data_IF_339297663975
#
_entry.id   IF_339297663975
#
_cell.length_a   1.000
_cell.length_b   1.000
_cell.length_c   1.000
_cell.angle_alpha   90.00
_cell.angle_beta   90.00
_cell.angle_gamma   90.00
#
_symmetry.space_group_name_H-M   'P 1'
#
loop_
_entity.id
_entity.type
_entity.pdbx_description
1 polymer ?
#
# COMPACT_ATOMS: atom_id res chain seq x y z
N UNK A 1 0.07 -6.60 -18.59
CA UNK A 1 -0.30 -6.95 -17.21
C UNK A 1 1.31 -7.52 -16.54
N UNK A 2 1.49 -7.13 -15.77
CA UNK A 2 2.71 -6.81 -14.60
C UNK A 2 3.32 -8.15 -14.60
N UNK A 3 4.76 -8.75 -14.63
CA UNK A 3 5.16 -9.89 -14.49
C UNK A 3 5.25 -10.34 -13.00
N UNK A 4 5.07 -11.50 -13.00
CA UNK A 4 5.74 -11.72 -11.53
C UNK A 4 7.06 -11.30 -11.01
N UNK A 5 7.55 -10.83 -10.31
CA UNK A 5 8.85 -10.49 -9.54
C UNK A 5 9.67 -11.60 -9.23
N UNK A 6 11.05 -11.77 -9.61
CA UNK A 6 11.86 -12.28 -8.61
C UNK A 6 11.97 -12.12 -7.61
N UNK A 7 12.72 -13.13 -6.46
CA UNK A 7 12.76 -12.66 -5.04
C UNK A 7 13.69 -11.45 -4.81
N UNK A 8 14.94 -11.45 -6.06
CA UNK A 8 15.98 -10.66 -5.45
C UNK A 8 15.39 -9.11 -5.87
N UNK A 9 14.31 -9.06 -7.18
CA UNK A 9 14.06 -7.71 -7.48
C UNK A 9 12.38 -7.01 -6.03
N UNK A 10 12.25 -8.47 -5.73
CA UNK A 10 11.16 -7.73 -4.64
C UNK A 10 12.05 -7.31 -3.49
N UNK A 11 13.55 -8.23 -3.02
CA UNK A 11 13.90 -7.07 -2.25
C UNK A 11 15.09 -5.99 -2.29
N UNK A 12 15.16 -5.76 -3.77
CA UNK A 12 15.37 -4.47 -4.19
C UNK A 12 14.47 -3.48 -3.94
N UNK A 13 13.26 -3.79 -4.36
CA UNK A 13 12.27 -2.60 -4.44
C UNK A 13 11.70 -2.61 -2.93
N UNK A 14 11.55 -3.14 -1.87
CA UNK A 14 11.09 -3.52 -0.95
C UNK A 14 12.20 -1.93 0.08
N UNK A 15 13.17 -2.10 -0.53
CA UNK A 15 14.40 -0.96 -0.21
C UNK A 15 13.93 0.56 -0.23
N UNK A 16 12.96 0.58 -0.84
CA UNK A 16 12.14 1.81 -1.66
C UNK A 16 11.11 2.27 -0.57
N UNK A 17 10.63 1.01 -0.58
CA UNK A 17 9.63 1.41 0.15
C UNK A 17 9.53 0.59 1.93
N UNK A 18 10.52 1.33 2.99
CA UNK A 18 11.16 0.39 4.04
C UNK A 18 10.19 0.17 5.05
N UNK A 19 8.82 0.81 4.92
CA UNK A 19 8.19 0.20 5.90
C UNK A 19 7.22 -0.33 5.77
N UNK A 20 7.17 -1.08 4.46
CA UNK A 20 5.95 -2.02 4.40
C UNK A 20 6.73 -3.24 4.46
N UNK A 21 6.20 -4.70 4.74
CA UNK A 21 6.48 -5.74 5.54
C UNK A 21 6.47 -6.77 4.43
N UNK A 22 7.11 -7.84 3.84
CA UNK A 22 7.01 -8.76 3.36
C UNK A 22 6.46 -10.02 3.72
N UNK A 23 5.50 -10.48 3.33
CA UNK A 23 4.89 -11.75 4.10
C UNK A 23 4.27 -12.60 2.54
N UNK A 24 4.87 -13.65 2.64
CA UNK A 24 4.61 -14.75 1.67
C UNK A 24 4.62 -13.74 -0.06
N UNK A 25 3.18 -13.49 -0.40
CA UNK A 25 3.26 -12.85 -1.59
C UNK A 25 2.58 -11.92 -1.54
N UNK A 26 2.75 -11.00 -0.39
CA UNK A 26 1.98 -9.84 0.00
C UNK A 26 2.99 -9.09 0.59
N UNK A 27 2.69 -7.72 0.32
CA UNK A 27 3.57 -6.38 0.86
C UNK A 27 2.37 -5.85 1.84
N UNK A 28 2.70 -5.61 3.19
CA UNK A 28 1.64 -5.12 3.78
C UNK A 28 2.51 -3.80 4.60
N UNK A 29 1.70 -2.56 4.97
CA UNK A 29 2.10 -1.64 5.70
C UNK A 29 1.02 -1.00 6.72
N UNK A 30 0.84 -0.92 8.13
CA UNK A 30 0.08 -0.15 9.39
C UNK A 30 0.24 1.11 9.49
N UNK A 31 -0.66 2.30 8.99
CA UNK A 31 -0.38 3.52 8.94
C UNK A 31 -1.36 3.86 10.16
N UNK A 32 -0.51 4.79 11.27
CA UNK A 32 -1.30 5.48 12.36
C UNK A 32 -1.81 6.92 12.38
N UNK A 33 -2.89 7.21 12.22
CA UNK A 33 -3.49 8.72 11.90
C UNK A 33 -3.44 9.14 13.46
N UNK A 34 -3.70 10.28 13.07
CA UNK A 34 -4.30 11.44 14.55
C UNK A 34 -5.56 10.77 14.98
N UNK A 35 -6.31 10.74 14.24
CA UNK A 35 -7.83 9.88 14.63
C UNK A 35 -8.62 9.57 13.71
N UNK A 36 -9.88 9.14 13.84
CA UNK A 36 -10.73 8.30 13.18
C UNK A 36 -10.80 9.32 11.99
N UNK A 37 -11.57 10.93 12.02
CA UNK A 37 -11.90 11.43 10.69
C UNK A 37 -10.65 11.00 9.55
N UNK A 38 -9.70 11.71 10.41
CA UNK A 38 -8.41 11.57 9.27
C UNK A 38 -7.81 9.94 8.82
N UNK A 39 -8.17 8.80 9.72
CA UNK A 39 -7.87 7.55 9.16
C UNK A 39 -9.24 7.34 8.03
N UNK A 40 -10.44 7.75 8.38
CA UNK A 40 -10.99 7.63 6.85
C UNK A 40 -10.95 8.42 5.63
N UNK A 41 -10.17 9.62 5.91
CA UNK A 41 -9.69 10.48 4.81
C UNK A 41 -8.47 9.74 4.15
N UNK A 42 -7.94 9.14 4.70
CA UNK A 42 -7.15 8.19 4.16
C UNK A 42 -7.08 7.50 3.08
N UNK A 43 -8.01 6.64 3.76
CA UNK A 43 -8.82 5.44 3.63
C UNK A 43 -9.46 6.18 1.91
N UNK A 44 -10.37 7.03 1.83
CA UNK A 44 -11.05 7.66 0.76
C UNK A 44 -9.65 7.94 -0.41
N UNK A 45 -8.30 8.41 -0.32
CA UNK A 45 -7.33 8.83 -0.53
C UNK A 45 -7.20 7.85 -1.07
N UNK A 46 -6.67 6.19 -0.46
CA UNK A 46 -6.02 5.06 -1.11
C UNK A 46 -7.51 4.49 -2.23
N UNK A 47 -8.32 4.92 -1.90
CA UNK A 47 -9.76 4.18 -2.69
C UNK A 47 -9.21 5.30 -4.14
N UNK A 48 -8.89 6.12 -3.93
CA UNK A 48 -9.18 6.97 -5.21
C UNK A 48 -7.71 6.73 -6.17
N UNK A 49 -6.42 6.41 -5.29
CA UNK A 49 -5.38 5.80 -6.12
C UNK A 49 -5.93 4.91 -6.50
N UNK A 50 -6.32 3.75 -5.70
CA UNK A 50 -6.29 2.31 -6.26
C UNK A 50 -6.99 2.12 -7.54
N UNK A 51 -7.74 3.18 -7.77
CA UNK A 51 -9.12 3.12 -8.95
C UNK A 51 -8.19 3.72 -9.99
N UNK A 52 -7.49 4.90 -9.79
CA UNK A 52 -6.35 5.32 -10.86
C UNK A 52 -5.42 4.28 -11.15
N UNK A 53 -5.11 3.00 -10.24
CA UNK A 53 -4.20 2.35 -10.72
C UNK A 53 -4.50 1.03 -11.36
N UNK A 54 -5.79 0.54 -10.83
CA UNK A 54 -6.44 -0.49 -11.42
C UNK A 54 -6.16 -1.36 -10.52
N UNK A 55 -6.30 -1.50 -9.38
CA UNK A 55 -5.21 -2.13 -8.36
C UNK A 55 -5.42 -2.01 -6.93
N UNK A 56 -6.33 -2.75 -6.06
CA UNK A 56 -6.52 -2.94 -4.85
C UNK A 56 -5.66 -2.95 -4.00
N UNK A 57 -5.88 -2.45 -3.10
CA UNK A 57 -5.22 -3.33 -1.47
C UNK A 57 -6.50 -3.73 -0.88
N UNK A 58 -6.07 -4.72 -0.19
CA UNK A 58 -6.65 -5.40 0.84
C UNK A 58 -7.05 -3.95 1.64
N UNK A 59 -8.12 -3.86 2.82
CA UNK A 59 -7.96 -2.43 3.54
C UNK A 59 -8.54 -2.87 5.04
N UNK A 60 -7.49 -2.90 6.31
CA UNK A 60 -8.42 -3.14 7.51
C UNK A 60 -7.93 -1.94 8.04
N UNK A 61 -9.18 -1.61 8.76
CA UNK A 61 -9.55 -0.07 9.60
C UNK A 61 -9.95 -0.70 10.90
N UNK A 62 -8.73 -0.04 11.65
CA UNK A 62 -9.11 -0.34 12.86
C UNK A 62 -8.76 1.13 13.86
N UNK A 63 -10.38 1.89 14.15
CA UNK A 63 -10.13 2.47 14.59
C UNK A 63 -9.30 4.05 13.94
N UNK A 64 -7.62 4.41 14.41
CA UNK A 64 -7.12 5.36 13.90
C UNK A 64 -6.06 4.66 12.83
N UNK A 65 -5.89 3.03 12.93
CA UNK A 65 -5.07 2.27 12.41
C UNK A 65 -5.83 1.83 10.96
N UNK A 66 -4.50 2.11 9.81
CA UNK A 66 -4.94 1.47 8.90
C UNK A 66 -4.07 0.14 8.43
N UNK A 67 -4.26 -0.70 7.77
CA UNK A 67 -3.51 -1.40 7.71
C UNK A 67 -3.64 -1.84 5.72
N UNK A 68 -2.86 -1.60 5.49
CA UNK A 68 -2.61 -1.93 3.45
C UNK A 68 -2.07 -2.96 3.32
N UNK A 69 -2.57 -3.72 2.44
CA UNK A 69 -1.68 -4.87 1.72
C UNK A 69 -2.02 -4.85 0.37
N UNK A 70 -0.96 -5.41 0.04
CA UNK A 70 -0.93 -5.36 -1.64
C UNK A 70 -0.42 -6.19 -2.24
N UNK A 71 -1.09 -7.06 -3.63
CA UNK A 71 -0.32 -8.19 -3.90
C UNK A 71 -1.37 -8.36 -5.80
N UNK A 72 -0.84 -9.17 -6.15
CA UNK A 72 -1.15 -8.77 -7.74
C UNK A 72 -2.21 -10.32 -7.80
N UNK A 73 -3.29 -10.54 -7.76
CA UNK A 73 -4.05 -11.78 -7.39
C UNK A 73 -3.74 -12.32 -9.28
N UNK A 74 -4.02 -11.63 -9.98
CA UNK A 74 -3.79 -12.26 -11.73
C UNK A 74 -2.43 -13.18 -12.21
N UNK A 75 -1.65 -12.25 -11.17
CA UNK A 75 0.07 -12.70 -11.40
C UNK A 75 0.35 -14.08 -10.42
N UNK A 76 -0.23 -14.21 -8.81
CA UNK A 76 0.15 -15.07 -8.25
C UNK A 76 1.00 -14.71 -7.10
N UNK A 77 1.06 -13.28 -7.12
CA UNK A 77 2.15 -13.04 -6.11
C UNK A 77 2.53 -11.37 -6.48
N UNK A 78 3.88 -10.77 -6.42
CA UNK A 78 4.28 -9.42 -6.31
C UNK A 78 4.71 -8.98 -7.51
N UNK A 79 3.96 -8.04 -8.42
CA UNK A 79 4.61 -7.19 -9.13
C UNK A 79 4.84 -5.81 -9.23
N UNK A 80 5.50 -5.62 -10.49
CA UNK A 80 5.71 -3.85 -10.25
C UNK A 80 4.39 -3.01 -9.46
N UNK A 81 3.56 -3.64 -9.97
CA UNK A 81 2.10 -2.83 -9.70
C UNK A 81 2.19 -2.27 -8.25
N UNK A 82 2.28 -3.61 -7.50
CA UNK A 82 2.33 -3.42 -6.00
C UNK A 82 2.93 -2.56 -5.60
N UNK A 83 4.49 -2.25 -6.12
CA UNK A 83 5.40 -1.48 -5.65
C UNK A 83 5.17 -0.05 -5.76
N UNK A 84 4.47 0.29 -7.00
CA UNK A 84 4.27 1.26 -7.88
C UNK A 84 3.58 2.38 -6.93
N UNK A 85 2.66 1.39 -6.49
CA UNK A 85 1.24 1.97 -5.06
C UNK A 85 1.53 2.20 -4.37
N UNK A 86 2.48 1.01 -3.44
CA UNK A 86 2.91 1.22 -2.15
C UNK A 86 3.65 2.86 -1.98
N UNK A 87 4.48 2.94 -3.47
CA UNK A 87 4.45 4.34 -2.78
C UNK A 87 4.09 5.84 -2.97
N UNK A 88 2.93 5.35 -4.07
CA UNK A 88 2.02 5.88 -3.95
C UNK A 88 0.96 6.64 -2.50
N UNK A 89 0.79 5.11 -2.00
CA UNK A 89 0.14 5.70 -0.96
C UNK A 89 1.24 6.05 0.18
N UNK A 90 2.06 5.74 0.27
CA UNK A 90 3.40 6.40 1.53
C UNK A 90 3.23 7.82 1.06
N UNK A 91 3.42 8.31 -0.31
CA UNK A 91 2.86 9.78 -0.62
C UNK A 91 1.72 10.45 -0.10
N UNK A 92 0.28 9.83 -0.22
CA UNK A 92 -0.53 10.00 0.42
C UNK A 92 -1.04 10.19 1.83
N UNK A 93 0.38 9.02 2.56
CA UNK A 93 0.22 9.51 3.74
C UNK A 93 0.30 10.58 4.72
N UNK A 94 1.96 10.56 3.69
CA UNK A 94 2.19 12.20 4.12
C UNK A 94 1.49 13.44 4.28
N UNK A 95 0.76 13.41 2.96
CA UNK A 95 -0.28 14.61 2.81
C UNK A 95 -1.53 14.59 3.91
N UNK A 96 -1.75 13.69 4.07
CA UNK A 96 -3.43 13.57 5.13
C UNK A 96 -2.88 13.53 5.90
N UNK A 97 -1.25 12.80 6.69
CA UNK A 97 -0.64 13.27 8.19
C UNK A 97 -0.11 14.41 8.28
N UNK A 98 0.43 15.15 7.17
CA UNK A 98 0.97 16.38 7.29
C UNK A 98 -0.30 17.47 7.45
N UNK A 99 -1.11 17.10 6.97
CA UNK A 99 -2.35 18.57 7.16
C UNK A 99 -3.41 18.39 8.44
N UNK A 100 -2.80 17.34 9.32
CA UNK A 100 -3.45 17.24 10.61
C UNK A 100 -2.59 18.38 11.39
#
# INVERSE_FOLDING_TARGET
>A
MPALLEPEAVQTLLQEVPEWKLEENTISRTFELANFPLAIAFVNKVADEAEKANHHPDIDIRWKSVRLALSTHSAGGLTSADFTLARKLDQVFGQVAGAA
#
